data_IF_453749730368
#
_entry.id   IF_453749730368
#
_cell.length_a   1.000
_cell.length_b   1.000
_cell.length_c   1.000
_cell.angle_alpha   90.00
_cell.angle_beta   90.00
_cell.angle_gamma   90.00
#
_symmetry.space_group_name_H-M   'P 1'
#
loop_
_entity.id
_entity.type
_entity.pdbx_description
1 polymer ?
#
# COMPACT_ATOMS: atom_id res chain seq x y z
N UNK A 1 -51.80 -6.34 -21.99
CA UNK A 1 -50.82 -5.86 -21.00
C UNK A 1 -49.65 -5.34 -21.96
N UNK A 2 -49.01 -6.63 -22.75
CA UNK A 2 -47.86 -6.67 -23.62
C UNK A 2 -47.66 -5.18 -24.36
N UNK A 3 -49.01 -4.36 -24.79
CA UNK A 3 -48.76 -2.82 -25.50
C UNK A 3 -48.55 -2.04 -24.49
N UNK A 4 -48.91 -1.74 -23.50
CA UNK A 4 -48.74 -0.84 -22.40
C UNK A 4 -47.44 -1.06 -21.97
N UNK A 5 -46.40 -2.26 -21.74
CA UNK A 5 -45.26 -2.01 -21.47
C UNK A 5 -44.52 -2.03 -22.83
N UNK A 6 -44.54 -2.46 -24.00
CA UNK A 6 -43.79 -1.71 -25.39
C UNK A 6 -43.86 -0.37 -25.17
N UNK A 7 -45.22 0.33 -25.15
CA UNK A 7 -45.10 1.94 -25.44
C UNK A 7 -44.45 2.44 -24.01
N UNK A 8 -44.20 1.89 -22.87
CA UNK A 8 -43.40 2.61 -21.51
C UNK A 8 -41.90 2.69 -21.95
N UNK A 9 -41.14 1.31 -22.12
CA UNK A 9 -40.22 1.05 -22.67
C UNK A 9 -40.03 2.48 -23.89
N UNK A 10 -41.08 2.45 -24.40
CA UNK A 10 -40.38 3.29 -25.84
C UNK A 10 -40.32 4.70 -25.46
N UNK A 11 -41.31 5.47 -24.18
CA UNK A 11 -41.27 6.94 -23.67
C UNK A 11 -40.11 6.88 -23.17
N UNK A 12 -39.35 6.18 -22.45
CA UNK A 12 -38.82 5.76 -21.28
C UNK A 12 -36.97 6.16 -22.08
N UNK A 13 -37.10 5.45 -23.29
CA UNK A 13 -35.70 5.54 -24.20
C UNK A 13 -35.93 7.32 -24.86
N UNK A 14 -36.58 7.89 -25.00
CA UNK A 14 -36.81 8.71 -25.64
C UNK A 14 -36.66 10.06 -24.64
N UNK A 15 -37.10 9.93 -23.15
CA UNK A 15 -36.88 10.87 -22.17
C UNK A 15 -35.24 10.46 -22.30
N UNK A 16 -34.52 9.17 -22.01
CA UNK A 16 -33.49 8.76 -21.74
C UNK A 16 -31.97 9.85 -22.29
N UNK A 17 -32.69 9.75 -24.06
CA UNK A 17 -32.25 10.79 -24.91
C UNK A 17 -32.27 12.39 -25.19
N UNK A 18 -33.31 12.80 -24.39
CA UNK A 18 -33.47 14.16 -24.40
C UNK A 18 -32.18 14.25 -22.77
N UNK A 19 -32.49 13.74 -21.52
CA UNK A 19 -31.89 13.94 -20.57
C UNK A 19 -29.82 14.24 -20.98
N UNK A 20 -30.05 13.11 -21.58
CA UNK A 20 -28.16 12.64 -22.03
C UNK A 20 -28.07 14.04 -22.99
N UNK A 21 -28.58 14.54 -24.26
CA UNK A 21 -28.95 15.51 -24.85
C UNK A 21 -28.28 17.19 -24.40
N UNK A 22 -29.72 17.56 -22.56
CA UNK A 22 -29.26 18.06 -22.04
C UNK A 22 -27.94 18.04 -21.41
N UNK A 23 -27.37 16.65 -20.71
CA UNK A 23 -26.18 16.77 -20.40
C UNK A 23 -24.88 17.26 -21.40
N UNK A 24 -25.16 16.89 -22.41
CA UNK A 24 -23.92 17.55 -23.52
C UNK A 24 -23.98 18.68 -23.56
N UNK A 25 -25.22 19.41 -23.77
CA UNK A 25 -25.57 20.71 -23.95
C UNK A 25 -24.82 21.39 -22.69
N UNK A 26 -24.80 20.98 -21.69
CA UNK A 26 -24.12 21.61 -20.22
C UNK A 26 -22.54 21.46 -20.44
N UNK A 27 -22.51 20.21 -20.44
CA UNK A 27 -20.47 20.25 -21.19
C UNK A 27 -20.32 20.74 -22.29
N UNK A 28 -21.22 20.83 -23.19
CA UNK A 28 -20.84 22.21 -24.36
C UNK A 28 -20.34 23.92 -23.53
N UNK A 29 -21.04 24.07 -22.81
CA UNK A 29 -21.12 25.21 -21.93
C UNK A 29 -20.21 25.42 -20.66
N UNK A 30 -20.04 24.20 -20.52
CA UNK A 30 -18.51 23.95 -19.11
C UNK A 30 -17.46 24.30 -20.12
N UNK A 31 -17.13 23.54 -21.31
CA UNK A 31 -16.19 23.54 -21.75
C UNK A 31 -15.73 25.03 -22.80
N UNK A 32 -16.34 25.66 -22.91
CA UNK A 32 -16.58 27.00 -23.26
C UNK A 32 -16.05 27.91 -22.43
N UNK A 33 -16.57 27.50 -20.72
CA UNK A 33 -16.01 28.35 -19.53
C UNK A 33 -14.45 28.05 -19.23
N UNK A 34 -13.67 26.99 -19.55
CA UNK A 34 -12.97 26.57 -20.00
C UNK A 34 -11.87 27.12 -20.71
N UNK A 35 -12.28 27.97 -22.02
CA UNK A 35 -11.67 28.27 -23.10
C UNK A 35 -11.32 26.71 -24.25
N UNK A 36 -11.84 25.70 -24.03
CA UNK A 36 -11.15 24.73 -24.90
C UNK A 36 -12.32 24.59 -25.98
N UNK A 37 -12.21 25.38 -27.42
CA UNK A 37 -13.20 25.72 -28.23
C UNK A 37 -13.05 24.10 -29.27
N UNK A 38 -12.45 23.25 -29.23
CA UNK A 38 -12.67 22.05 -29.97
C UNK A 38 -13.32 21.43 -29.39
N UNK A 39 -13.36 21.17 -27.92
CA UNK A 39 -14.15 20.15 -26.93
C UNK A 39 -15.36 20.64 -26.88
N UNK A 40 -15.57 21.78 -26.52
CA UNK A 40 -17.08 22.91 -26.95
C UNK A 40 -17.62 22.50 -27.87
N UNK A 41 -17.19 22.77 -29.63
CA UNK A 41 -17.71 22.23 -30.91
C UNK A 41 -18.22 20.94 -30.26
N UNK A 42 -17.82 19.74 -29.83
CA UNK A 42 -18.09 18.46 -30.10
C UNK A 42 -18.88 18.42 -29.13
N UNK A 43 -19.21 18.84 -28.16
CA UNK A 43 -20.20 18.68 -27.11
C UNK A 43 -21.29 19.35 -27.61
N UNK A 44 -21.22 20.46 -28.45
CA UNK A 44 -22.49 20.75 -28.64
C UNK A 44 -23.07 20.41 -29.93
N UNK A 45 -22.02 19.34 -30.82
CA UNK A 45 -22.58 18.51 -31.88
C UNK A 45 -23.16 17.06 -31.42
N UNK A 46 -22.61 16.97 -29.98
CA UNK A 46 -22.65 15.30 -29.27
C UNK A 46 -24.67 15.83 -28.95
N UNK A 47 -24.74 17.17 -28.25
CA UNK A 47 -25.92 17.06 -27.54
C UNK A 47 -26.94 16.80 -28.72
N UNK A 48 -26.24 18.16 -29.62
CA UNK A 48 -28.06 18.40 -30.87
C UNK A 48 -27.99 16.96 -31.78
N UNK A 49 -26.83 15.92 -32.00
CA UNK A 49 -26.98 15.03 -32.84
C UNK A 49 -27.73 14.00 -31.75
N UNK A 50 -27.99 13.83 -30.40
CA UNK A 50 -28.84 13.36 -29.53
C UNK A 50 -30.28 13.52 -29.25
N UNK A 51 -30.49 15.06 -29.80
CA UNK A 51 -32.20 15.56 -29.77
C UNK A 51 -32.48 14.39 -30.72
N UNK A 52 -33.85 13.80 -30.48
CA UNK A 52 -34.33 13.35 -31.22
C UNK A 52 -34.92 13.70 -32.51
N UNK A 53 -35.28 15.36 -32.78
CA UNK A 53 -35.87 15.86 -33.84
C UNK A 53 -34.75 16.26 -34.81
N UNK A 54 -33.27 16.05 -34.47
CA UNK A 54 -32.47 16.38 -35.47
C UNK A 54 -31.59 15.02 -35.69
N UNK A 55 -31.65 14.01 -34.77
CA UNK A 55 -31.59 13.02 -35.35
C UNK A 55 -31.78 11.96 -36.50
N UNK A 56 -34.06 12.20 -36.38
CA UNK A 56 -34.63 11.91 -37.55
C UNK A 56 -34.14 12.53 -38.68
N UNK A 57 -33.96 14.14 -38.43
CA UNK A 57 -33.67 14.52 -39.67
C UNK A 57 -32.01 13.92 -40.31
N UNK A 58 -31.21 13.85 -39.64
CA UNK A 58 -29.95 13.35 -39.96
C UNK A 58 -29.95 11.54 -40.59
N UNK A 59 -30.95 11.08 -40.01
CA UNK A 59 -31.33 9.81 -40.60
C UNK A 59 -31.87 9.60 -41.93
N UNK A 60 -32.87 10.75 -42.15
CA UNK A 60 -33.21 11.04 -43.63
C UNK A 60 -32.39 11.17 -44.89
N UNK A 61 -31.16 12.38 -44.35
CA UNK A 61 -30.33 12.67 -45.32
C UNK A 61 -29.47 11.96 -45.17
N UNK A 62 -28.84 11.03 -44.39
CA UNK A 62 -27.92 9.88 -44.42
C UNK A 62 -28.25 8.88 -44.50
N UNK A 63 -28.06 7.92 -45.27
CA UNK A 63 -28.32 6.26 -45.32
C UNK A 63 -27.60 5.47 -44.10
N UNK A 64 -26.42 5.84 -44.26
CA UNK A 64 -25.62 4.83 -43.34
C UNK A 64 -25.79 5.53 -42.04
N UNK A 65 -26.74 6.66 -41.12
CA UNK A 65 -26.93 6.87 -40.02
C UNK A 65 -28.33 6.26 -39.44
N UNK A 66 -29.08 5.44 -40.88
CA UNK A 66 -30.24 4.40 -40.36
C UNK A 66 -29.59 3.33 -39.41
N UNK A 67 -28.51 3.04 -39.47
CA UNK A 67 -28.15 2.03 -39.23
C UNK A 67 -27.62 2.60 -37.21
N UNK A 68 -28.45 1.30 -36.13
CA UNK A 68 -28.42 1.52 -34.91
C UNK A 68 -26.42 1.97 -34.59
N UNK A 69 -25.55 1.01 -34.65
CA UNK A 69 -24.60 0.67 -34.40
C UNK A 69 -23.60 1.55 -35.10
N UNK A 70 -23.88 2.00 -36.32
CA UNK A 70 -22.96 3.05 -36.48
C UNK A 70 -23.41 4.61 -35.85
N UNK A 71 -24.90 4.89 -35.14
CA UNK A 71 -24.48 5.83 -34.75
C UNK A 71 -23.95 5.72 -33.41
N UNK A 72 -24.33 4.20 -32.77
CA UNK A 72 -23.45 4.64 -31.63
C UNK A 72 -22.05 4.59 -31.71
N UNK A 73 -21.51 4.22 -32.43
CA UNK A 73 -20.22 4.03 -32.74
C UNK A 73 -19.66 5.87 -33.21
N UNK A 74 -20.52 6.68 -33.48
CA UNK A 74 -19.87 8.12 -33.81
C UNK A 74 -20.05 8.30 -32.79
N UNK A 75 -21.43 8.13 -32.01
CA UNK A 75 -21.64 8.71 -29.91
C UNK A 75 -19.87 8.60 -29.38
N UNK A 76 -19.93 7.49 -29.76
CA UNK A 76 -18.57 6.94 -28.91
C UNK A 76 -17.37 7.41 -29.14
N UNK A 77 -17.15 7.91 -30.57
CA UNK A 77 -15.89 7.88 -31.28
C UNK A 77 -15.93 9.67 -31.09
N UNK A 78 -17.29 10.81 -31.71
CA UNK A 78 -17.38 11.81 -31.27
C UNK A 78 -17.22 12.40 -29.66
N UNK A 79 -17.20 10.98 -28.24
CA UNK A 79 -17.45 11.66 -26.93
C UNK A 79 -15.67 11.67 -26.50
N UNK A 80 -15.27 10.48 -27.30
CA UNK A 80 -13.70 10.26 -27.08
C UNK A 80 -13.12 11.06 -27.45
N UNK A 81 -13.12 11.37 -28.70
CA UNK A 81 -12.63 13.08 -29.09
C UNK A 81 -12.78 14.55 -28.33
N UNK A 82 -13.80 14.46 -27.99
CA UNK A 82 -14.15 15.87 -27.11
C UNK A 82 -13.21 15.25 -25.59
N UNK A 83 -13.19 14.54 -25.10
CA UNK A 83 -13.09 13.83 -23.82
C UNK A 83 -11.63 13.94 -24.33
N UNK A 84 -10.65 13.84 -25.29
CA UNK A 84 -9.30 14.12 -25.25
C UNK A 84 -8.20 15.09 -25.63
N UNK A 85 -9.84 15.67 -26.45
CA UNK A 85 -9.34 17.63 -26.81
C UNK A 85 -10.10 18.31 -25.32
N UNK A 86 -10.78 17.60 -24.19
CA UNK A 86 -10.30 18.92 -22.84
C UNK A 86 -8.91 18.35 -22.24
N UNK A 87 -8.84 17.50 -22.81
CA UNK A 87 -7.29 17.16 -21.80
C UNK A 87 -6.15 17.79 -22.65
N UNK A 88 -6.15 18.54 -23.75
CA UNK A 88 -4.96 19.10 -24.39
C UNK A 88 -4.89 20.39 -23.99
N UNK A 89 -5.66 20.96 -23.13
CA UNK A 89 -5.92 22.91 -23.12
C UNK A 89 -5.56 22.85 -21.55
N UNK A 90 -4.50 22.40 -20.97
CA UNK A 90 -3.88 23.15 -20.04
C UNK A 90 -2.36 23.39 -19.88
N UNK A 91 -2.47 24.62 -20.65
CA UNK A 91 -1.04 25.31 -20.81
C UNK A 91 -1.13 26.78 -20.53
N UNK A 92 -0.60 27.71 -19.22
CA UNK A 92 -0.78 29.01 -19.42
C UNK A 92 -2.15 29.81 -19.18
N UNK A 93 -2.54 29.88 -17.48
CA UNK A 93 -2.30 31.07 -17.06
C UNK A 93 -2.24 30.99 -15.21
N UNK A 94 -1.23 31.96 -14.68
CA UNK A 94 -1.25 31.22 -13.19
C UNK A 94 -1.62 32.23 -12.25
N UNK A 95 -2.44 31.52 -11.10
CA UNK A 95 -2.65 31.86 -9.78
C UNK A 95 -3.06 30.84 -8.57
N UNK A 96 -2.53 30.03 -7.98
CA UNK A 96 -3.17 29.48 -6.72
C UNK A 96 -3.79 28.40 -6.85
N UNK A 97 -3.31 27.19 -7.01
CA UNK A 97 -3.02 25.93 -6.10
C UNK A 97 -2.47 24.88 -6.54
N UNK A 98 -0.76 24.75 -5.91
CA UNK A 98 -0.23 23.89 -6.95
C UNK A 98 -1.11 22.29 -6.90
N UNK A 99 -1.04 21.68 -7.97
CA UNK A 99 -1.04 20.34 -7.99
C UNK A 99 -0.13 20.29 -9.23
N UNK A 100 0.97 19.89 -9.16
CA UNK A 100 2.11 19.45 -10.53
C UNK A 100 1.73 18.70 -11.65
N UNK A 101 1.78 19.29 -12.81
CA UNK A 101 1.83 18.41 -13.87
C UNK A 101 3.18 17.05 -13.44
N UNK A 102 2.64 15.94 -14.09
CA UNK A 102 3.81 14.65 -14.53
C UNK A 102 4.56 14.97 -15.55
N UNK A 103 5.38 15.92 -15.23
CA UNK A 103 6.26 14.99 -15.92
C UNK A 103 6.94 13.68 -15.75
N UNK A 104 7.20 13.09 -16.07
CA UNK A 104 7.67 11.75 -15.47
C UNK A 104 9.18 12.18 -15.06
N UNK A 105 8.88 12.30 -13.83
CA UNK A 105 10.01 12.43 -12.76
C UNK A 105 10.78 11.64 -12.66
N UNK A 106 11.92 11.09 -12.94
CA UNK A 106 12.74 9.74 -12.90
C UNK A 106 11.89 9.44 -11.30
N UNK A 107 12.01 7.84 -11.07
CA UNK A 107 11.50 7.46 -9.73
C UNK A 107 12.80 8.23 -8.68
N UNK A 108 11.86 8.40 -7.39
CA UNK A 108 12.98 8.65 -6.30
C UNK A 108 13.58 10.04 -6.67
N UNK A 109 12.69 10.72 -7.32
CA UNK A 109 13.55 11.60 -7.25
C UNK A 109 12.91 12.86 -5.74
N UNK A 110 12.65 12.93 -4.78
CA UNK A 110 12.65 13.32 -3.25
C UNK A 110 13.86 12.23 -2.43
N UNK A 111 13.62 11.05 -2.51
CA UNK A 111 15.11 10.68 -2.63
C UNK A 111 16.42 11.30 -2.82
N UNK A 112 16.54 11.22 -4.21
CA UNK A 112 17.77 11.28 -4.90
C UNK A 112 18.20 13.32 -4.31
N UNK A 113 16.83 13.97 -4.33
CA UNK A 113 17.48 15.38 -4.38
C UNK A 113 17.86 15.25 -2.43
N UNK A 114 17.43 14.36 -1.52
CA UNK A 114 17.65 14.24 -0.36
C UNK A 114 19.34 13.88 0.10
N UNK A 115 19.88 13.00 -0.75
CA UNK A 115 20.94 12.72 -1.03
C UNK A 115 21.91 13.74 -1.62
N UNK A 116 21.69 14.32 -2.36
CA UNK A 116 22.64 15.27 -2.99
C UNK A 116 22.89 16.31 -1.81
N UNK A 117 21.59 16.81 -1.14
CA UNK A 117 21.44 17.86 -0.09
C UNK A 117 22.72 17.27 1.27
N UNK A 118 21.85 15.80 1.50
CA UNK A 118 23.01 15.13 2.42
C UNK A 118 24.44 15.40 2.22
N UNK A 119 25.03 15.14 0.88
CA UNK A 119 26.74 14.89 0.35
C UNK A 119 26.72 16.54 -0.08
N UNK A 120 26.19 17.63 0.22
CA UNK A 120 26.72 18.95 0.41
C UNK A 120 27.03 19.28 1.70
N UNK A 121 25.97 18.88 2.68
CA UNK A 121 26.14 19.28 3.92
C UNK A 121 27.58 18.23 4.70
N UNK A 122 27.90 17.31 4.16
CA UNK A 122 29.14 16.18 4.79
C UNK A 122 30.15 17.51 5.08
N UNK A 123 30.87 16.84 6.35
CA UNK A 123 32.59 17.89 6.41
C UNK A 123 33.34 17.23 5.33
N UNK A 124 34.44 17.76 5.63
CA UNK A 124 35.44 17.21 4.25
C UNK A 124 36.11 16.16 4.42
N UNK A 125 35.72 15.45 5.73
CA UNK A 125 36.67 14.30 6.97
C UNK A 125 34.87 13.25 5.90
N UNK A 126 33.87 13.19 6.28
CA UNK A 126 32.62 12.66 5.84
C UNK A 126 32.73 12.37 4.31
N UNK A 127 33.12 13.46 3.53
CA UNK A 127 32.93 13.77 2.43
C UNK A 127 34.43 12.35 1.53
N UNK A 128 35.64 12.40 2.29
CA UNK A 128 36.44 11.58 1.99
C UNK A 128 36.41 9.85 2.42
N UNK A 129 35.74 9.52 3.34
CA UNK A 129 35.37 8.70 4.07
C UNK A 129 33.73 7.84 3.46
N UNK A 130 32.97 8.49 2.61
CA UNK A 130 32.04 8.40 1.71
C UNK A 130 32.82 8.27 0.79
N UNK A 131 33.15 8.95 0.13
CA UNK A 131 34.06 8.73 -1.72
C UNK A 131 35.02 7.35 -1.37
N UNK A 132 35.97 6.61 -0.36
CA UNK A 132 36.33 5.99 -0.03
C UNK A 132 35.59 4.56 0.32
N UNK A 133 34.39 4.88 0.83
CA UNK A 133 33.26 3.85 0.57
C UNK A 133 32.97 3.50 -0.35
N UNK A 134 32.37 4.07 -1.02
CA UNK A 134 31.98 4.01 -2.22
C UNK A 134 32.74 3.59 -3.32
N UNK A 135 34.06 3.76 -3.61
CA UNK A 135 35.07 2.96 -4.24
C UNK A 135 35.41 1.80 -4.10
N UNK A 136 35.64 1.45 -2.45
CA UNK A 136 35.20 -0.04 -1.94
C UNK A 136 34.40 -0.76 -2.86
N UNK A 137 32.88 -0.16 -2.37
CA UNK A 137 31.82 -0.80 -2.94
C UNK A 137 31.69 -1.39 -4.54
N UNK A 138 32.37 -0.10 -4.82
CA UNK A 138 32.56 -0.02 -6.84
C UNK A 138 33.90 -1.30 -7.32
N UNK A 139 34.39 -1.87 -6.08
CA UNK A 139 35.45 -3.01 -6.93
C UNK A 139 35.28 -3.93 -6.16
N UNK A 140 34.08 -4.31 -5.38
CA UNK A 140 33.35 -5.37 -5.11
C UNK A 140 32.78 -6.23 -5.83
N UNK A 141 32.65 -7.57 -6.40
CA UNK A 141 32.39 -8.44 -7.21
C UNK A 141 30.98 -8.24 -7.33
N UNK A 142 30.20 -8.27 -6.01
CA UNK A 142 28.72 -8.24 -6.51
C UNK A 142 28.39 -6.53 -6.89
N UNK A 143 28.75 -5.89 -6.76
CA UNK A 143 28.23 -4.71 -7.80
C UNK A 143 28.64 -4.61 -9.14
N UNK A 144 29.97 -4.97 -9.76
CA UNK A 144 30.21 -5.35 -10.76
C UNK A 144 29.52 -5.84 -11.00
N UNK A 145 28.38 -7.41 -11.05
CA UNK A 145 27.41 -7.78 -11.28
C UNK A 145 25.76 -7.62 -11.79
N UNK A 146 25.46 -7.20 -10.09
CA UNK A 146 24.31 -6.39 -10.35
C UNK A 146 23.84 -5.00 -10.66
N UNK A 147 24.76 -4.67 -10.49
CA UNK A 147 25.19 -2.69 -11.29
C UNK A 147 25.42 -2.65 -12.32
N UNK A 148 26.38 -3.03 -12.57
CA UNK A 148 27.75 -2.91 -14.04
C UNK A 148 26.99 -3.46 -15.23
N UNK A 149 26.79 -4.62 -14.20
CA UNK A 149 26.42 -6.10 -15.81
C UNK A 149 24.84 -6.22 -15.64
N UNK A 150 24.12 -5.45 -14.87
CA UNK A 150 22.98 -5.74 -14.68
C UNK A 150 22.34 -6.91 -14.92
N UNK A 151 22.67 -8.08 -14.01
CA UNK A 151 22.56 -9.14 -13.66
C UNK A 151 21.16 -9.12 -12.81
N UNK A 152 20.27 -9.90 -13.19
CA UNK A 152 19.29 -10.28 -12.72
C UNK A 152 18.72 -11.51 -12.47
N UNK A 153 18.84 -12.15 -11.33
CA UNK A 153 19.17 -13.24 -10.92
C UNK A 153 18.53 -13.60 -9.79
N UNK A 154 17.49 -14.67 -9.39
CA UNK A 154 17.12 -15.33 -7.87
C UNK A 154 18.26 -15.48 -6.98
N UNK A 155 19.99 -15.70 -7.59
CA UNK A 155 20.76 -16.07 -6.58
C UNK A 155 21.72 -14.85 -5.87
N UNK A 156 20.77 -13.43 -6.34
CA UNK A 156 20.99 -12.50 -5.62
C UNK A 156 19.85 -11.53 -4.81
N UNK A 157 18.75 -12.11 -4.71
CA UNK A 157 17.78 -12.19 -4.11
C UNK A 157 18.11 -11.83 -1.93
N UNK A 158 18.73 -12.92 -2.22
CA UNK A 158 19.37 -12.90 -0.83
C UNK A 158 19.88 -11.37 -0.17
N UNK A 159 20.64 -11.31 -0.98
CA UNK A 159 21.65 -9.74 -1.06
C UNK A 159 20.74 -8.64 -0.44
N UNK A 160 19.95 -8.67 -1.74
CA UNK A 160 18.86 -7.57 -1.48
C UNK A 160 18.22 -7.66 -0.49
N UNK A 161 17.69 -8.54 0.24
CA UNK A 161 16.92 -9.17 1.20
C UNK A 161 17.61 -8.35 2.70
N UNK A 162 18.65 -8.83 2.46
CA UNK A 162 20.17 -8.63 3.86
C UNK A 162 19.83 -7.54 3.75
N UNK A 163 19.91 -6.46 2.51
CA UNK A 163 20.32 -4.89 2.48
C UNK A 163 18.60 -4.27 3.01
N UNK A 164 17.76 -4.91 2.84
CA UNK A 164 16.75 -3.92 2.73
C UNK A 164 16.04 -4.59 4.38
N UNK A 165 16.45 -5.55 4.94
CA UNK A 165 16.14 -5.65 6.05
C UNK A 165 17.58 -5.14 6.91
N UNK A 166 18.79 -4.78 6.70
CA UNK A 166 19.84 -4.12 7.91
C UNK A 166 19.13 -2.05 7.28
N UNK A 167 18.69 -1.81 6.75
CA UNK A 167 17.58 -0.29 6.02
C UNK A 167 16.80 -0.61 7.33
N UNK A 168 15.84 -1.23 7.64
CA UNK A 168 15.26 -1.20 8.60
C UNK A 168 15.49 -0.95 10.00
N UNK A 169 16.63 -1.22 10.18
CA UNK A 169 17.45 -1.14 11.51
C UNK A 169 18.65 -0.03 11.70
N UNK A 170 18.21 0.97 10.91
CA UNK A 170 19.70 2.04 10.95
C UNK A 170 18.77 2.84 11.93
N UNK A 171 19.90 2.99 13.09
CA UNK A 171 19.52 4.22 14.09
C UNK A 171 20.88 4.97 14.27
N UNK A 172 20.65 5.43 15.41
CA UNK A 172 21.45 6.72 15.43
C UNK A 172 23.37 5.72 15.99
N UNK A 173 22.83 4.40 16.76
CA UNK A 173 24.27 4.12 17.19
C UNK A 173 24.72 3.11 15.97
N UNK A 174 24.40 3.18 14.70
CA UNK A 174 24.66 1.77 13.98
C UNK A 174 23.34 1.62 12.91
N UNK A 175 23.38 0.40 12.10
CA UNK A 175 23.32 -0.73 11.75
C UNK A 175 23.07 -2.28 12.17
N UNK A 176 21.96 -2.70 11.92
CA UNK A 176 22.74 -4.31 12.00
C UNK A 176 21.82 -5.19 10.78
N UNK A 177 22.05 -6.55 10.87
CA UNK A 177 21.18 -7.34 10.33
C UNK A 177 20.44 -8.59 10.78
N UNK A 178 19.41 -9.68 10.59
CA UNK A 178 19.20 -10.55 11.22
C UNK A 178 20.17 -11.45 11.14
N UNK A 179 20.67 -11.91 12.34
CA UNK A 179 21.43 -13.13 11.84
C UNK A 179 21.19 -14.45 10.85
N UNK A 180 19.89 -14.61 10.50
CA UNK A 180 19.69 -15.93 10.13
C UNK A 180 20.24 -15.27 8.22
N UNK A 181 19.73 -14.07 7.67
CA UNK A 181 19.96 -13.68 6.31
C UNK A 181 21.68 -13.81 6.50
N UNK A 182 22.04 -12.87 7.09
CA UNK A 182 24.04 -13.33 7.41
C UNK A 182 24.18 -14.38 6.94
N UNK A 183 23.53 -15.45 7.54
CA UNK A 183 24.46 -16.55 8.14
C UNK A 183 24.28 -17.34 6.12
N UNK A 184 23.06 -16.93 5.60
CA UNK A 184 22.84 -17.64 4.66
C UNK A 184 23.58 -16.92 3.47
N UNK A 185 23.67 -15.13 3.83
CA UNK A 185 25.16 -15.21 2.65
C UNK A 185 26.36 -15.80 2.78
N UNK A 186 27.31 -15.96 4.15
CA UNK A 186 27.96 -16.41 4.09
C UNK A 186 28.42 -17.66 3.85
N UNK A 187 27.45 -18.73 3.93
CA UNK A 187 27.23 -20.29 3.59
C UNK A 187 27.45 -20.02 2.33
N UNK A 188 26.64 -18.98 1.73
CA UNK A 188 26.80 -19.14 0.02
C UNK A 188 28.14 -19.20 -0.94
N UNK A 189 28.30 -19.11 -2.18
CA UNK A 189 29.18 -19.07 -2.54
C UNK A 189 29.16 -17.67 -3.18
N UNK A 190 30.69 -16.87 -3.09
CA UNK A 190 31.14 -16.09 -2.75
C UNK A 190 30.97 -15.56 -1.24
N UNK A 191 29.92 -15.98 -0.55
CA UNK A 191 29.59 -15.45 0.47
C UNK A 191 30.16 -14.06 1.69
N UNK A 192 31.56 -14.24 1.40
CA UNK A 192 32.02 -12.84 2.11
C UNK A 192 31.94 -11.72 1.19
N UNK A 193 31.61 -11.92 -0.11
CA UNK A 193 31.83 -10.46 -1.06
C UNK A 193 30.78 -10.12 -0.93
N UNK A 194 29.45 -11.49 -0.84
CA UNK A 194 27.75 -10.88 -0.48
C UNK A 194 27.52 -10.07 0.53
N UNK A 195 28.07 -10.57 1.66
CA UNK A 195 28.25 -10.31 2.60
C UNK A 195 28.91 -8.65 3.59
N UNK A 196 30.09 -8.12 2.59
CA UNK A 196 30.64 -6.76 2.32
C UNK A 196 29.72 -6.37 1.37
N UNK A 197 29.30 -6.40 0.23
CA UNK A 197 28.33 -5.59 -0.27
C UNK A 197 26.92 -5.12 0.30
N UNK A 198 26.37 -6.04 1.24
CA UNK A 198 25.07 -5.77 1.86
C UNK A 198 25.76 -4.62 2.83
N UNK A 199 26.60 -5.26 3.83
CA UNK A 199 27.26 -4.02 5.09
C UNK A 199 27.42 -3.02 4.30
N UNK A 200 28.37 -2.68 3.17
CA UNK A 200 28.70 -1.34 2.83
C UNK A 200 27.39 -0.86 2.14
N UNK A 201 26.47 -1.24 1.44
CA UNK A 201 25.39 -0.72 1.16
C UNK A 201 24.66 -0.04 2.60
N UNK A 202 24.26 -1.04 3.23
CA UNK A 202 23.81 -0.09 4.49
C UNK A 202 24.20 0.97 5.03
N UNK A 203 24.97 0.64 4.97
CA UNK A 203 26.35 1.73 5.43
C UNK A 203 26.17 3.16 4.83
N UNK A 204 26.10 2.97 3.57
CA UNK A 204 26.23 4.48 2.48
C UNK A 204 24.26 4.61 2.70
N UNK A 205 23.56 4.00 2.96
CA UNK A 205 22.14 4.15 3.02
C UNK A 205 21.91 5.07 4.26
N UNK A 206 22.72 5.35 5.18
CA UNK A 206 22.72 6.20 6.48
C UNK A 206 22.79 7.28 6.04
N UNK A 207 21.97 8.89 6.42
CA UNK A 207 21.45 9.77 5.84
C UNK A 207 22.92 10.61 6.16
N UNK A 208 23.57 10.72 7.34
CA UNK A 208 25.10 11.43 7.97
C UNK A 208 26.23 10.99 7.02
N UNK A 209 26.24 9.72 6.23
CA UNK A 209 27.08 9.11 4.69
C UNK A 209 26.45 9.42 4.05
N UNK A 210 25.30 10.00 3.71
CA UNK A 210 24.89 11.14 2.19
C UNK A 210 23.96 10.23 1.82
N UNK A 211 23.37 9.16 2.10
CA UNK A 211 22.70 8.22 1.15
C UNK A 211 22.81 7.38 -0.26
N UNK A 212 22.01 6.63 -0.43
CA UNK A 212 22.78 5.37 -1.46
C UNK A 212 22.49 6.26 -3.05
N UNK A 213 23.49 5.90 -4.02
CA UNK A 213 23.30 6.48 -5.09
C UNK A 213 22.72 6.03 -5.75
N UNK A 214 21.85 6.52 -6.95
CA UNK A 214 21.50 6.32 -7.88
C UNK A 214 21.59 4.87 -8.38
N UNK A 215 22.71 4.27 -8.92
CA UNK A 215 22.95 3.27 -9.53
C UNK A 215 22.39 2.21 -8.33
N UNK A 216 22.29 1.97 -7.08
CA UNK A 216 21.94 0.78 -6.62
C UNK A 216 20.28 0.71 -6.46
N UNK A 217 20.03 2.14 -6.56
CA UNK A 217 18.18 2.39 -6.66
C UNK A 217 17.57 1.56 -7.80
N UNK A 218 18.20 1.65 -9.00
CA UNK A 218 18.47 1.14 -10.39
C UNK A 218 18.49 -0.67 -10.25
N UNK A 219 19.52 -0.71 -9.69
CA UNK A 219 19.67 -2.38 -9.38
C UNK A 219 18.46 -3.09 -8.65
N UNK A 220 17.53 -1.87 -7.39
CA UNK A 220 16.45 -2.85 -7.06
C UNK A 220 15.18 -2.89 -7.87
N UNK A 221 15.37 -2.03 -8.50
CA UNK A 221 14.09 -1.47 -9.40
C UNK A 221 13.95 -2.68 -10.32
N UNK A 222 15.02 -3.60 -11.04
CA UNK A 222 15.27 -3.99 -12.39
C UNK A 222 14.81 -5.43 -11.46
N UNK A 223 15.29 -5.67 -10.26
CA UNK A 223 14.61 -6.96 -9.40
C UNK A 223 13.31 -6.61 -9.27
N UNK A 224 13.14 -5.40 -8.69
CA UNK A 224 11.37 -5.30 -8.41
C UNK A 224 10.66 -5.76 -9.60
N UNK A 225 11.33 -5.33 -10.70
CA UNK A 225 10.27 -5.62 -12.31
C UNK A 225 9.86 -7.11 -12.44
N UNK A 226 11.56 -8.06 -12.34
CA UNK A 226 11.44 -9.11 -12.19
C UNK A 226 10.51 -9.88 -11.17
N UNK A 227 10.74 -9.80 -10.05
CA UNK A 227 10.56 -10.98 -9.00
C UNK A 227 9.27 -10.14 -7.84
N UNK A 228 9.10 -8.81 -8.37
CA UNK A 228 8.15 -8.14 -7.57
C UNK A 228 8.70 -7.20 -6.03
N UNK A 229 8.41 -7.17 -5.70
CA UNK A 229 8.84 -6.10 -4.06
C UNK A 229 9.66 -7.01 -2.81
N UNK A 230 8.39 -8.45 -2.65
CA UNK A 230 8.66 -9.39 -1.71
C UNK A 230 7.88 -10.62 -2.60
N UNK A 231 8.24 -11.71 -2.45
CA UNK A 231 8.15 -12.93 -2.79
C UNK A 231 8.40 -14.15 -1.92
N UNK A 232 7.76 -15.55 -1.67
CA UNK A 232 7.80 -16.61 -1.22
C UNK A 232 8.80 -17.19 -2.24
N UNK A 233 9.32 -18.49 -1.20
CA UNK A 233 10.07 -19.27 -2.37
C UNK A 233 9.50 -20.04 -2.94
N UNK A 234 10.09 -20.75 -4.01
CA UNK A 234 9.60 -21.84 -5.14
C UNK A 234 10.14 -22.05 -6.30
N UNK A 235 9.58 -23.12 -6.99
CA UNK A 235 9.97 -22.98 -8.14
C UNK A 235 8.64 -22.29 -9.67
N UNK A 236 9.12 -21.33 -10.60
CA UNK A 236 8.28 -20.59 -11.06
C UNK A 236 8.09 -20.85 -12.45
N UNK A 237 7.65 -21.12 -13.03
CA UNK A 237 7.58 -21.99 -14.38
C UNK A 237 6.83 -20.31 -15.14
N UNK A 238 7.53 -20.22 -16.26
CA UNK A 238 7.64 -19.42 -17.10
C UNK A 238 6.33 -20.17 -18.21
N UNK A 239 5.43 -19.24 -19.27
CA UNK A 239 4.55 -20.01 -20.38
C UNK A 239 5.52 -20.66 -21.47
N UNK A 240 6.63 -20.96 -21.58
CA UNK A 240 7.61 -21.73 -22.30
C UNK A 240 8.34 -23.27 -21.68
N UNK A 241 7.70 -23.29 -20.15
CA UNK A 241 7.82 -24.19 -19.14
C UNK A 241 9.67 -24.58 -18.64
N UNK A 242 10.17 -22.93 -18.76
CA UNK A 242 11.86 -22.73 -18.17
C UNK A 242 11.18 -22.23 -17.19
N UNK A 243 11.83 -22.92 -16.09
CA UNK A 243 11.78 -22.65 -14.76
C UNK A 243 12.54 -21.91 -13.78
N UNK A 244 12.38 -20.89 -13.12
CA UNK A 244 13.35 -20.07 -11.84
C UNK A 244 13.02 -20.18 -10.52
N UNK A 245 13.75 -20.69 -9.98
CA UNK A 245 13.83 -21.69 -8.53
C UNK A 245 14.31 -20.13 -7.60
N UNK A 246 13.59 -19.71 -7.07
CA UNK A 246 13.71 -18.98 -5.54
C UNK A 246 13.61 -19.64 -4.24
N UNK A 247 15.30 -19.64 -3.97
CA UNK A 247 15.46 -20.82 -2.67
C UNK A 247 14.77 -20.10 -1.20
N UNK A 248 14.99 -18.81 -0.98
CA UNK A 248 14.45 -17.79 -0.46
C UNK A 248 12.85 -17.00 0.07
N UNK A 249 12.28 -17.18 0.89
CA UNK A 249 11.24 -15.88 1.23
C UNK A 249 12.19 -14.64 1.27
N UNK A 250 11.67 -13.46 0.43
CA UNK A 250 12.18 -11.96 0.72
C UNK A 250 11.32 -11.20 0.59
N UNK A 251 11.50 -10.34 1.40
CA UNK A 251 10.96 -8.61 1.42
C UNK A 251 11.79 -7.91 1.18
N UNK A 252 11.59 -6.96 -0.01
CA UNK A 252 12.31 -5.63 -0.73
C UNK A 252 11.84 -4.31 -0.01
N UNK A 253 10.63 -4.69 0.69
CA UNK A 253 9.69 -3.42 0.69
C UNK A 253 10.10 -2.36 1.99
N UNK A 254 11.18 -2.60 2.90
CA UNK A 254 11.75 -1.70 3.67
C UNK A 254 12.43 -1.25 2.72
N UNK A 255 13.09 -1.24 1.97
CA UNK A 255 14.24 -0.27 1.03
C UNK A 255 13.14 0.72 0.25
N UNK A 256 11.98 0.26 -0.31
CA UNK A 256 11.25 0.95 -1.11
C UNK A 256 10.64 1.91 -0.42
N UNK A 257 10.14 1.36 0.88
CA UNK A 257 9.68 2.56 1.80
C UNK A 257 10.15 3.38 2.23
N UNK A 258 11.75 3.44 2.29
CA UNK A 258 12.64 4.28 2.81
C UNK A 258 12.56 5.19 1.12
N UNK A 259 13.08 4.65 -0.11
CA UNK A 259 13.16 5.55 -1.10
C UNK A 259 11.56 6.01 -1.37
N UNK A 260 10.09 5.59 -0.58
CA UNK A 260 9.22 6.34 -1.11
C UNK A 260 8.63 6.38 -0.19
N UNK A 261 8.52 7.07 1.03
CA UNK A 261 7.54 6.89 2.28
C UNK A 261 6.55 7.16 2.03
N UNK A 262 5.59 8.30 1.06
CA UNK A 262 4.56 8.74 1.03
C UNK A 262 3.63 7.83 -0.22
N UNK A 263 4.17 6.92 -0.80
CA UNK A 263 3.75 5.69 -1.78
C UNK A 263 3.20 4.85 -1.14
N UNK A 264 1.72 5.41 -1.22
CA UNK A 264 0.57 4.51 -0.35
C UNK A 264 0.61 3.07 -0.75
N UNK A 265 0.91 2.72 -2.41
CA UNK A 265 1.25 1.52 -2.72
C UNK A 265 2.14 0.68 -1.89
N UNK A 266 3.02 1.02 -2.19
CA UNK A 266 4.57 0.72 -1.41
C UNK A 266 4.32 0.34 0.05
N UNK A 267 4.32 1.48 0.51
CA UNK A 267 4.04 1.26 1.87
C UNK A 267 2.44 0.17 2.55
N UNK A 268 1.71 -0.07 1.64
CA UNK A 268 0.66 -1.28 1.83
C UNK A 268 1.05 -2.49 1.86
N UNK A 269 2.11 -2.36 0.62
CA UNK A 269 2.42 -3.94 -0.10
C UNK A 269 3.69 -4.11 1.70
N UNK A 270 4.27 -2.89 2.15
CA UNK A 270 5.42 -3.31 3.30
C UNK A 270 4.52 -4.12 4.46
N UNK A 271 3.30 -3.51 4.60
CA UNK A 271 2.75 -4.02 6.09
C UNK A 271 1.96 -5.64 5.35
N UNK A 272 1.09 -5.59 4.74
CA UNK A 272 1.44 -7.08 3.79
C UNK A 272 2.19 -8.09 4.22
N UNK A 273 3.63 -7.75 3.49
CA UNK A 273 4.91 -8.26 3.84
C UNK A 273 5.29 -8.74 5.29
N UNK A 274 5.00 -7.87 6.22
CA UNK A 274 4.80 -7.78 7.42
C UNK A 274 4.38 -9.20 8.12
N UNK A 275 2.49 -8.65 7.41
CA UNK A 275 1.67 -9.22 8.06
C UNK A 275 2.07 -11.12 7.52
N UNK A 276 2.28 -11.85 6.01
CA UNK A 276 2.98 -12.59 5.75
C UNK A 276 4.14 -13.70 6.54
N UNK A 277 4.49 -12.82 7.54
CA UNK A 277 6.16 -13.05 7.80
C UNK A 277 6.95 -13.72 7.15
N UNK A 278 6.92 -12.41 5.71
CA UNK A 278 8.45 -12.91 5.13
C UNK A 278 9.52 -11.64 5.67
N UNK A 279 9.29 -11.10 6.70
CA UNK A 279 10.02 -10.51 7.43
C UNK A 279 9.50 -9.62 8.89
N UNK A 280 10.16 -9.70 9.97
CA UNK A 280 9.93 -9.75 11.24
C UNK A 280 10.20 -7.61 12.11
N UNK A 281 9.16 -7.23 12.31
CA UNK A 281 9.38 -6.08 12.96
C UNK A 281 10.66 -5.97 13.90
N UNK A 282 11.26 -4.76 14.10
CA UNK A 282 12.34 -4.73 15.02
C UNK A 282 11.57 -4.84 16.59
N UNK A 283 12.68 -4.86 17.34
CA UNK A 283 12.16 -4.84 18.80
C UNK A 283 12.16 -2.84 18.91
N UNK A 284 11.03 -2.70 19.87
CA UNK A 284 10.96 -1.22 20.41
C UNK A 284 12.44 -0.84 20.83
N UNK A 285 12.76 0.12 20.13
CA UNK A 285 14.19 0.91 20.91
C UNK A 285 13.83 2.54 20.28
N UNK A 286 14.63 3.18 21.46
CA UNK A 286 15.04 4.25 20.59
C UNK A 286 15.88 4.84 19.40
N UNK A 287 15.26 5.90 18.58
CA UNK A 287 16.36 6.41 18.15
C UNK A 287 16.59 5.80 16.56
N UNK A 288 15.59 4.63 16.33
CA UNK A 288 15.90 4.79 14.62
C UNK A 288 15.50 5.78 13.93
N UNK A 289 16.56 5.91 12.62
CA UNK A 289 16.30 6.78 11.85
C UNK A 289 15.27 6.84 10.81
N UNK A 290 14.34 6.00 10.68
CA UNK A 290 13.16 5.72 10.33
C UNK A 290 12.70 4.79 11.01
N UNK A 291 11.79 5.07 11.92
CA UNK A 291 10.78 4.85 12.76
C UNK A 291 9.63 3.45 12.18
N UNK A 292 9.39 4.42 11.29
CA UNK A 292 8.00 3.82 10.75
C UNK A 292 7.98 2.76 9.60
N UNK A 293 9.40 2.01 9.84
CA UNK A 293 10.27 0.90 8.68
C UNK A 293 10.47 0.10 10.09
N UNK A 294 11.03 0.81 11.07
CA UNK A 294 11.59 -0.35 12.04
C UNK A 294 10.45 -0.77 12.67
N UNK A 295 9.22 -0.10 13.62
CA UNK A 295 8.78 -0.93 14.55
C UNK A 295 7.30 -0.77 13.70
N UNK A 296 6.21 -1.61 14.54
CA UNK A 296 4.87 -1.76 13.75
C UNK A 296 3.86 -0.33 14.70
N UNK A 297 4.24 -0.09 15.99
CA UNK A 297 3.44 1.43 16.43
C UNK A 297 3.97 2.27 15.67
N UNK A 298 5.17 2.79 15.33
CA UNK A 298 5.23 3.85 14.39
C UNK A 298 4.50 3.92 13.62
N UNK A 299 5.22 2.48 12.39
CA UNK A 299 4.44 2.59 11.28
C UNK A 299 2.76 2.94 11.38
N UNK A 300 2.09 2.41 12.08
CA UNK A 300 0.90 2.05 12.09
C UNK A 300 0.48 3.89 12.71
N UNK A 301 1.18 4.64 13.56
CA UNK A 301 1.38 6.15 13.65
C UNK A 301 1.31 7.07 12.36
N UNK A 302 2.29 6.22 11.54
CA UNK A 302 2.84 7.07 10.33
C UNK A 302 1.64 6.81 9.15
N UNK A 303 0.86 5.67 9.18
CA UNK A 303 0.51 5.61 8.26
C UNK A 303 -1.19 6.07 8.43
N UNK A 304 -1.30 6.21 9.15
CA UNK A 304 -2.76 7.17 10.00
C UNK A 304 -2.70 8.23 9.14
N UNK A 305 -1.26 8.95 9.14
CA UNK A 305 -0.89 10.62 8.61
C UNK A 305 -1.21 10.80 7.32
N UNK A 306 -0.17 9.38 6.52
CA UNK A 306 -0.19 9.72 4.82
C UNK A 306 -0.63 8.79 4.12
N UNK A 307 -1.68 8.27 4.98
CA UNK A 307 -2.42 6.83 4.14
C UNK A 307 -3.28 6.74 4.80
N UNK A 308 -4.56 7.49 6.17
CA UNK A 308 -5.92 7.27 6.67
C UNK A 308 -6.78 6.46 5.81
N UNK A 309 -6.91 6.37 5.04
CA UNK A 309 -7.62 5.05 4.04
C UNK A 309 -6.82 3.82 4.01
N UNK A 310 -5.91 3.53 4.34
CA UNK A 310 -5.45 2.33 4.32
C UNK A 310 -6.01 0.85 4.82
N UNK A 311 -6.35 -0.16 3.95
CA UNK A 311 -6.95 -0.96 4.89
C UNK A 311 -6.14 -1.71 5.56
N UNK A 312 -5.21 -1.30 6.17
CA UNK A 312 -4.00 -2.13 6.80
C UNK A 312 -3.68 -1.12 8.01
N UNK A 313 -4.52 0.05 8.59
CA UNK A 313 -4.79 0.65 9.28
C UNK A 313 -5.98 -0.30 9.86
N UNK A 314 -5.16 -0.84 11.38
CA UNK A 314 -6.42 -1.24 12.23
C UNK A 314 -7.20 0.09 13.18
N UNK A 315 -8.45 0.35 12.41
CA UNK A 315 -9.17 1.25 12.99
C UNK A 315 -9.28 0.98 14.67
N UNK A 316 -8.12 1.02 15.15
CA UNK A 316 -8.01 0.88 16.56
C UNK A 316 -7.46 2.20 17.33
N UNK A 317 -7.49 2.45 18.65
CA UNK A 317 -7.05 4.13 19.31
C UNK A 317 -6.25 3.25 20.14
N UNK A 318 -5.59 1.75 20.18
CA UNK A 318 -4.92 1.64 21.44
C UNK A 318 -4.60 -0.12 21.47
N UNK A 319 -3.41 -0.57 21.39
CA UNK A 319 -3.04 -2.14 21.39
C UNK A 319 -2.59 -2.43 22.94
N UNK A 320 -3.15 -3.22 23.00
CA UNK A 320 -2.34 -3.82 24.79
C UNK A 320 -2.40 -5.65 24.69
N UNK A 321 -2.48 -6.25 25.62
CA UNK A 321 -2.07 -7.47 25.62
C UNK A 321 -3.39 -7.62 26.36
N UNK A 322 -4.03 -9.01 26.89
CA UNK A 322 -5.47 -9.26 27.83
C UNK A 322 -4.84 -9.40 29.06
N UNK A 323 -3.61 -9.86 29.08
CA UNK A 323 -3.21 -9.55 30.94
C UNK A 323 -2.97 -8.32 31.29
N UNK A 324 -2.81 -7.60 30.38
CA UNK A 324 -2.13 -5.94 31.13
C UNK A 324 -3.75 -5.32 30.42
N UNK A 325 -4.36 -5.17 30.16
CA UNK A 325 -5.65 -4.72 29.65
C UNK A 325 -6.76 -5.43 31.36
N UNK A 326 -6.79 -6.54 31.68
CA UNK A 326 -7.35 -6.75 32.74
C UNK A 326 -6.40 -6.33 33.89
N UNK A 327 -5.31 -6.43 33.79
CA UNK A 327 -4.40 -5.76 35.50
C UNK A 327 -4.90 -4.16 35.64
N UNK A 328 -5.04 -3.78 34.56
CA UNK A 328 -5.20 -2.02 34.47
C UNK A 328 -6.82 -1.55 35.32
N UNK A 329 -7.36 -2.90 34.85
CA UNK A 329 -9.11 -2.79 35.26
C UNK A 329 -9.47 -3.22 36.65
N UNK A 330 -8.31 -4.64 37.28
CA UNK A 330 -8.31 -4.40 38.49
C UNK A 330 -7.66 -3.87 39.55
N UNK A 331 -6.55 -2.81 38.80
CA UNK A 331 -5.84 -1.98 39.51
C UNK A 331 -6.42 -0.56 40.03
N UNK A 332 -7.44 -0.13 38.61
CA UNK A 332 -8.31 1.00 38.91
C UNK A 332 -9.68 0.79 37.63
N UNK A 333 -10.83 0.77 37.64
CA UNK A 333 -11.97 0.91 36.59
C UNK A 333 -12.12 1.90 36.50
N UNK A 334 -11.75 2.75 36.86
CA UNK A 334 -12.53 4.35 36.33
C UNK A 334 -11.67 4.97 36.02
N UNK A 335 -10.00 4.71 36.02
CA UNK A 335 -9.19 5.04 34.87
C UNK A 335 -9.16 3.92 33.88
N UNK A 336 -9.66 3.16 34.26
CA UNK A 336 -9.16 2.30 32.92
C UNK A 336 -10.39 2.24 31.84
N UNK A 337 -11.56 2.78 32.45
CA UNK A 337 -12.87 3.16 31.62
C UNK A 337 -12.73 4.51 31.17
N UNK A 338 -12.04 5.58 31.64
CA UNK A 338 -11.43 6.70 30.84
C UNK A 338 -10.75 6.26 29.77
N UNK A 339 -9.50 5.02 30.01
CA UNK A 339 -8.45 4.97 29.06
C UNK A 339 -9.10 4.44 28.16
N UNK A 340 -10.08 2.81 28.23
CA UNK A 340 -10.40 2.16 27.03
C UNK A 340 -11.98 1.51 26.82
N UNK A 341 -12.35 2.48 27.47
CA UNK A 341 -14.29 2.12 27.36
C UNK A 341 -14.54 2.93 26.29
N UNK A 342 -15.67 2.50 25.32
CA UNK A 342 -16.03 3.43 24.23
C UNK A 342 -14.74 3.40 23.14
N UNK A 343 -13.61 2.60 23.21
CA UNK A 343 -12.32 3.04 22.11
C UNK A 343 -12.12 1.85 21.52
N UNK A 344 -12.14 1.42 20.52
CA UNK A 344 -11.66 0.56 19.62
C UNK A 344 -10.40 0.41 19.79
N UNK A 345 -10.00 -1.26 20.46
CA UNK A 345 -8.88 -1.51 21.01
C UNK A 345 -8.15 -3.13 20.44
N UNK A 346 -6.56 -2.99 20.22
CA UNK A 346 -6.31 -4.52 19.59
C UNK A 346 -5.92 -5.19 21.33
N UNK A 347 -6.42 -5.95 21.31
CA UNK A 347 -5.97 -7.17 22.24
C UNK A 347 -5.27 -8.18 21.69
N UNK A 348 -4.24 -8.71 22.10
CA UNK A 348 -3.72 -9.55 21.86
C UNK A 348 -3.53 -10.71 23.36
N UNK A 349 -3.36 -11.83 23.14
CA UNK A 349 -3.67 -12.88 24.02
C UNK A 349 -3.76 -14.41 23.56
N UNK A 350 -4.17 -15.54 24.80
CA UNK A 350 -3.61 -16.87 24.18
C UNK A 350 -5.27 -17.15 24.64
N UNK A 351 -5.85 -17.72 23.49
CA UNK A 351 -7.34 -18.54 23.32
C UNK A 351 -7.45 -19.71 24.58
N UNK A 352 -8.11 -19.27 25.21
CA UNK A 352 -8.60 -20.27 26.56
C UNK A 352 -10.17 -20.88 26.29
N UNK A 353 -10.99 -20.57 25.47
CA UNK A 353 -12.13 -20.78 25.05
C UNK A 353 -12.26 -20.51 23.94
N UNK A 354 -13.52 -20.75 23.29
CA UNK A 354 -14.36 -20.86 22.02
C UNK A 354 -15.13 -21.17 22.34
N UNK A 355 -16.63 -20.55 22.11
CA UNK A 355 -18.00 -21.05 22.20
C UNK A 355 -19.03 -20.15 21.57
N UNK A 356 -20.12 -19.91 21.96
CA UNK A 356 -21.42 -19.35 22.06
C UNK A 356 -22.05 -19.06 23.29
N UNK A 357 -22.56 -17.59 23.63
CA UNK A 357 -23.32 -17.36 25.03
C UNK A 357 -24.72 -18.32 25.24
N UNK A 358 -25.52 -18.41 25.89
CA UNK A 358 -26.59 -18.42 26.42
C UNK A 358 -27.72 -17.72 25.55
N UNK A 359 -27.25 -16.65 24.30
CA UNK A 359 -28.64 -15.96 23.60
C UNK A 359 -27.18 -16.20 22.47
N UNK A 360 -26.39 -17.17 21.77
CA UNK A 360 -26.05 -17.82 20.59
C UNK A 360 -24.99 -16.54 20.16
N UNK A 361 -24.73 -15.57 20.89
CA UNK A 361 -23.26 -14.73 20.43
C UNK A 361 -22.25 -16.13 20.47
N UNK A 362 -20.86 -15.60 18.97
CA UNK A 362 -20.28 -16.37 19.65
C UNK A 362 -19.25 -15.51 20.09
N UNK A 363 -18.29 -16.12 21.18
CA UNK A 363 -16.85 -15.65 21.67
C UNK A 363 -15.46 -16.32 21.53
N UNK A 364 -14.47 -15.76 21.95
CA UNK A 364 -13.29 -16.36 22.34
C UNK A 364 -13.22 -15.37 23.59
N UNK A 365 -12.62 -16.68 24.87
CA UNK A 365 -11.78 -15.69 25.97
C UNK A 365 -10.62 -16.21 25.97
N UNK A 366 -10.03 -15.20 26.82
CA UNK A 366 -8.23 -15.24 26.60
C UNK A 366 -8.22 -15.18 28.66
N UNK A 367 -7.46 -16.44 29.06
CA UNK A 367 -7.80 -16.55 30.87
C UNK A 367 -6.95 -15.82 30.86
N UNK A 368 -7.31 -14.94 32.31
CA UNK A 368 -6.09 -14.77 33.07
C UNK A 368 -5.98 -14.84 34.16
N UNK A 369 -6.77 -15.57 34.76
CA UNK A 369 -7.26 -16.08 36.05
C UNK A 369 -8.00 -16.99 36.15
N UNK A 370 -8.82 -17.79 37.72
CA UNK A 370 -9.59 -18.54 37.83
C UNK A 370 -11.12 -18.12 37.45
N UNK A 371 -11.21 -17.01 37.51
CA UNK A 371 -12.47 -16.70 37.06
C UNK A 371 -12.47 -15.34 35.99
N UNK A 372 -11.42 -14.53 36.04
CA UNK A 372 -11.01 -13.41 34.96
C UNK A 372 -10.75 -13.93 33.86
N UNK A 373 -11.11 -13.36 32.86
CA UNK A 373 -10.83 -13.43 31.73
C UNK A 373 -11.40 -12.22 30.52
N UNK A 374 -10.44 -11.67 29.65
CA UNK A 374 -10.58 -11.19 28.69
C UNK A 374 -11.93 -11.81 27.69
N UNK A 375 -12.90 -11.44 27.43
CA UNK A 375 -13.65 -12.07 26.29
C UNK A 375 -14.53 -11.48 24.92
N UNK A 376 -14.01 -11.63 24.07
CA UNK A 376 -14.19 -11.08 22.48
C UNK A 376 -15.34 -11.98 22.09
N UNK A 377 -16.52 -10.45 22.02
CA UNK A 377 -17.39 -11.02 20.91
C UNK A 377 -17.74 -10.61 19.49
N UNK A 378 -17.73 -11.62 18.49
CA UNK A 378 -17.82 -11.57 17.51
C UNK A 378 -19.05 -11.58 17.03
N UNK A 379 -19.33 -10.62 15.46
CA UNK A 379 -21.12 -10.95 15.01
C UNK A 379 -21.08 -12.10 14.01
N UNK A 380 -22.05 -12.95 14.05
CA UNK A 380 -22.17 -13.85 13.23
C UNK A 380 -21.71 -14.03 11.84
N UNK A 381 -21.86 -13.47 10.90
CA UNK A 381 -20.88 -12.81 9.98
C UNK A 381 -19.53 -13.64 9.90
N UNK A 382 -19.10 -13.34 11.52
CA UNK A 382 -17.46 -13.76 11.47
C UNK A 382 -17.20 -15.55 12.02
N UNK A 383 -18.45 -16.40 11.92
CA UNK A 383 -18.45 -17.34 12.23
C UNK A 383 -17.39 -18.16 11.59
N UNK A 384 -17.24 -17.81 10.64
CA UNK A 384 -16.43 -18.58 9.69
C UNK A 384 -14.40 -18.68 9.79
N UNK A 385 -14.29 -17.51 10.40
CA UNK A 385 -13.00 -17.38 10.83
C UNK A 385 -12.52 -17.72 12.18
N UNK A 386 -14.06 -17.70 12.74
CA UNK A 386 -13.83 -17.83 14.43
C UNK A 386 -13.75 -19.67 14.31
N UNK A 387 -14.40 -20.23 13.72
CA UNK A 387 -14.53 -21.38 13.33
C UNK A 387 -12.87 -22.28 13.45
N UNK A 388 -12.13 -21.32 12.65
CA UNK A 388 -10.78 -22.01 12.32
C UNK A 388 -9.51 -21.74 13.05
N UNK A 389 -9.75 -20.79 14.31
CA UNK A 389 -9.06 -21.39 15.97
C UNK A 389 -9.14 -21.98 16.42
N UNK A 390 -8.16 -22.10 17.56
CA UNK A 390 -7.90 -23.19 18.16
C UNK A 390 -7.45 -23.28 19.42
N UNK A 391 -8.05 -23.46 20.75
CA UNK A 391 -7.24 -23.37 22.01
C UNK A 391 -5.64 -23.07 22.15
N UNK A 392 -5.43 -22.50 23.04
CA UNK A 392 -3.73 -22.30 23.32
C UNK A 392 -3.10 -21.72 21.61
N UNK A 393 -3.96 -20.87 21.18
CA UNK A 393 -3.77 -20.33 19.55
C UNK A 393 -3.34 -18.97 20.11
N UNK A 394 -2.30 -17.83 19.86
CA UNK A 394 -1.83 -16.68 20.21
C UNK A 394 -2.42 -16.09 19.37
N UNK A 395 -3.62 -14.93 19.41
CA UNK A 395 -4.07 -14.37 18.30
C UNK A 395 -4.47 -13.13 19.10
N UNK A 396 -4.76 -11.88 17.78
CA UNK A 396 -4.94 -10.48 18.29
C UNK A 396 -6.55 -10.24 17.72
N UNK A 397 -7.16 -9.61 18.63
CA UNK A 397 -8.60 -9.27 18.16
C UNK A 397 -8.75 -7.21 18.47
N UNK A 398 -9.51 -7.30 17.24
CA UNK A 398 -10.34 -5.77 17.40
C UNK A 398 -11.32 -5.55 17.32
N UNK A 399 -12.04 -5.05 18.11
CA UNK A 399 -12.91 -4.41 18.49
C UNK A 399 -13.26 -3.19 19.66
N UNK A 400 -14.71 -3.25 20.14
CA UNK A 400 -14.92 -2.01 21.14
C UNK A 400 -14.32 -2.44 22.52
N UNK A 401 -13.84 -1.68 23.24
CA UNK A 401 -14.33 -2.20 24.59
C UNK A 401 -15.53 -1.49 25.46
N UNK A 402 -16.03 -2.92 25.93
CA UNK A 402 -17.10 -2.18 26.97
C UNK A 402 -17.11 -2.11 28.38
N UNK A 403 -15.73 -2.11 28.70
CA UNK A 403 -15.37 -2.24 30.19
C UNK A 403 -15.32 -3.97 30.73
N UNK A 404 -15.35 -2.93 32.09
CA UNK A 404 -15.14 -4.66 33.24
C UNK A 404 -16.38 -4.85 33.38
N UNK A 405 -17.11 -6.25 33.35
CA UNK A 405 -18.47 -6.60 33.26
C UNK A 405 -18.28 -7.80 34.49
N UNK A 406 -18.69 -7.67 35.28
CA UNK A 406 -18.66 -8.89 36.62
C UNK A 406 -16.96 -9.52 37.20
N UNK A 407 -16.52 -10.43 36.29
CA UNK A 407 -15.06 -11.04 36.05
C UNK A 407 -14.27 -10.34 35.71
N UNK A 408 -15.00 -9.95 33.93
CA UNK A 408 -14.28 -10.05 32.52
C UNK A 408 -14.75 -8.99 32.01
N UNK A 409 -13.61 -8.51 31.55
CA UNK A 409 -13.15 -7.47 30.65
C UNK A 409 -14.22 -7.68 28.87
N UNK A 410 -15.00 -7.27 28.92
CA UNK A 410 -15.57 -7.53 27.42
C UNK A 410 -15.10 -6.65 26.10
N UNK A 411 -14.84 -6.81 25.30
CA UNK A 411 -14.87 -6.22 23.90
C UNK A 411 -15.82 -6.89 22.86
N UNK A 412 -16.51 -5.61 22.42
CA UNK A 412 -17.47 -6.29 21.32
C UNK A 412 -17.54 -5.82 20.05
N UNK A 413 -18.22 -6.14 18.90
CA UNK A 413 -18.34 -6.15 17.81
C UNK A 413 -16.51 -6.41 16.96
N UNK A 414 -16.10 -7.50 17.60
CA UNK A 414 -14.97 -8.43 17.50
C UNK A 414 -14.13 -8.57 15.89
N UNK A 415 -13.64 -8.39 15.09
CA UNK A 415 -12.67 -8.76 14.00
C UNK A 415 -10.95 -9.28 14.46
N UNK A 416 -11.02 -10.97 13.70
CA UNK A 416 -9.90 -11.57 13.90
C UNK A 416 -8.85 -10.28 13.13
N UNK A 417 -7.77 -10.12 13.74
CA UNK A 417 -6.51 -9.40 13.28
C UNK A 417 -5.43 -10.10 13.27
N UNK A 418 -5.44 -10.33 11.83
CA UNK A 418 -4.33 -11.38 11.15
C UNK A 418 -2.85 -11.15 10.76
#
# INVERSE_FOLDING_TARGET
MAQSDFNSKQSIFKIVKWILAVFFLFAFIGAIAKGNFIASILFLLLGLLLLPPISEQVKQKFIFWQSKNIRYIGYSALFLIAVLSDRSGLTETSKNKSVEEVATSEPYQEYISQVDKNITQLSTEKKALRTKAFTILKSNSIYQKIVVNKVVSAEYLPILNAISNGVSTISKDGYSFNETLIKRLENSVNGKEKVEFAIKTVGLAIPENGGLPKEILQAFDRYKEKFKIYGVKGVFFDVNKNHETIEYDFDLTPFFVMLEPKNKEVLNQFFEAKNKGLSDWNAKAENYTYPYIATKEAYISYIKEVNPESPFIPKVDIEITASELYQEYEANEVSADEQYKGKKIAVTGIIDNIGKDVLDNPYVSMRIGVLQSVTCYFSDDNVKVISQLSKGQKITVIGECNGLSLTNVVIQDCELWE
#
